data_IF_084850735131
#
_entry.id   IF_084850735131
#
_cell.length_a   1.000
_cell.length_b   1.000
_cell.length_c   1.000
_cell.angle_alpha   90.00
_cell.angle_beta   90.00
_cell.angle_gamma   90.00
#
_symmetry.space_group_name_H-M   'P 1'
#
loop_
_entity.id
_entity.type
_entity.pdbx_description
1 polymer ?
#
# COMPACT_ATOMS: atom_id res chain seq x y z
N UNK A 1 -58.06 -14.90 47.82
CA UNK A 1 -57.29 -15.50 46.37
C UNK A 1 -56.76 -14.62 46.07
N UNK A 2 -55.05 -14.18 45.88
CA UNK A 2 -54.35 -13.08 45.34
C UNK A 2 -53.57 -13.75 44.27
N UNK A 3 -53.98 -13.73 43.11
CA UNK A 3 -53.43 -13.93 41.97
C UNK A 3 -51.95 -12.95 41.50
N UNK A 4 -50.76 -13.70 42.02
CA UNK A 4 -49.48 -12.49 41.49
C UNK A 4 -49.59 -12.82 40.06
N UNK A 5 -48.93 -11.68 39.24
CA UNK A 5 -48.92 -12.16 37.90
C UNK A 5 -47.10 -11.86 37.99
N UNK A 6 -46.65 -12.98 37.11
CA UNK A 6 -45.07 -12.73 37.57
C UNK A 6 -45.17 -12.12 36.16
N UNK A 7 -44.27 -11.17 35.86
CA UNK A 7 -44.04 -10.72 34.73
C UNK A 7 -42.38 -11.09 34.25
N UNK A 8 -42.52 -11.78 33.88
CA UNK A 8 -41.30 -11.91 32.52
C UNK A 8 -39.92 -11.12 31.70
N UNK A 9 -38.98 -10.28 32.44
CA UNK A 9 -38.81 -9.42 31.24
C UNK A 9 -37.33 -10.09 30.62
N UNK A 10 -37.80 -10.59 29.45
CA UNK A 10 -36.79 -11.00 28.67
C UNK A 10 -35.88 -9.87 28.14
N UNK A 11 -34.56 -9.72 28.96
CA UNK A 11 -33.63 -8.85 28.86
C UNK A 11 -33.20 -9.46 26.96
N UNK A 12 -33.98 -8.23 26.10
CA UNK A 12 -32.94 -8.67 24.68
C UNK A 12 -31.56 -8.13 24.52
N UNK A 13 -30.65 -8.45 24.87
CA UNK A 13 -28.96 -8.36 25.01
C UNK A 13 -28.63 -8.05 22.97
N UNK A 14 -29.51 -6.91 22.43
CA UNK A 14 -28.80 -6.77 21.43
C UNK A 14 -27.38 -6.37 21.43
N UNK A 15 -26.79 -7.63 21.02
CA UNK A 15 -25.75 -7.57 20.34
C UNK A 15 -24.98 -6.54 19.13
N UNK A 16 -24.70 -5.37 19.40
CA UNK A 16 -24.12 -4.29 18.86
C UNK A 16 -23.05 -5.66 17.99
N UNK A 17 -23.26 -6.07 17.04
CA UNK A 17 -22.32 -6.64 16.22
C UNK A 17 -22.16 -5.60 15.39
N UNK A 18 -21.12 -4.60 15.21
CA UNK A 18 -20.79 -3.34 14.74
C UNK A 18 -20.77 -4.40 12.97
N UNK A 19 -21.34 -3.71 12.50
CA UNK A 19 -21.00 -3.65 10.72
C UNK A 19 -19.46 -3.06 10.64
N UNK A 20 -18.98 -4.32 10.55
CA UNK A 20 -17.83 -4.21 9.81
C UNK A 20 -17.62 -4.28 8.49
N UNK A 21 -17.92 -3.31 7.94
CA UNK A 21 -17.74 -2.77 6.60
C UNK A 21 -16.56 -4.07 6.45
N UNK A 22 -17.08 -5.16 5.43
CA UNK A 22 -15.69 -5.65 5.21
C UNK A 22 -14.97 -5.03 4.10
N UNK A 23 -14.16 -4.33 4.39
CA UNK A 23 -12.87 -3.96 3.52
C UNK A 23 -12.64 -4.52 2.41
N UNK A 24 -12.74 -4.47 1.64
CA UNK A 24 -12.64 -5.13 0.41
C UNK A 24 -11.24 -4.95 -0.52
N UNK A 25 -10.53 -3.93 0.02
CA UNK A 25 -9.43 -3.73 -0.14
C UNK A 25 -8.58 -5.40 -0.53
N UNK A 26 -7.87 -5.17 -1.80
CA UNK A 26 -7.07 -6.38 -2.20
C UNK A 26 -8.21 -7.05 -3.18
N UNK A 27 -9.09 -6.53 -3.37
CA UNK A 27 -10.07 -6.76 -4.24
C UNK A 27 -10.22 -6.03 -5.83
N UNK A 28 -10.69 -7.09 -6.87
CA UNK A 28 -11.04 -6.45 -8.07
C UNK A 28 -12.59 -5.04 -7.58
N UNK A 29 -12.56 -3.93 -8.38
CA UNK A 29 -13.29 -3.49 -8.31
C UNK A 29 -13.61 -2.80 -10.13
N UNK A 30 -15.14 -2.65 -9.99
CA UNK A 30 -15.69 -2.32 -11.13
C UNK A 30 -16.13 -1.16 -11.47
N UNK A 31 -16.16 -0.18 -10.59
CA UNK A 31 -16.39 1.27 -10.77
C UNK A 31 -15.25 1.90 -9.33
N UNK A 32 -15.54 3.34 -9.79
CA UNK A 32 -14.52 4.20 -8.98
C UNK A 32 -15.36 4.20 -7.36
N UNK A 33 -16.47 4.54 -7.89
CA UNK A 33 -17.23 4.80 -6.32
C UNK A 33 -16.96 3.74 -5.11
N UNK A 34 -17.28 2.56 -5.93
CA UNK A 34 -16.74 1.57 -4.61
C UNK A 34 -15.32 1.41 -4.33
N UNK A 35 -13.79 1.49 -4.86
CA UNK A 35 -12.93 1.66 -4.68
C UNK A 35 -12.87 2.94 -3.68
N UNK A 36 -13.01 4.15 -3.79
CA UNK A 36 -12.86 5.04 -3.12
C UNK A 36 -13.59 5.05 -2.09
N UNK A 37 -14.92 4.34 -1.72
CA UNK A 37 -15.93 3.84 -0.38
C UNK A 37 -15.04 3.02 0.15
N UNK A 38 -14.18 2.08 -0.08
CA UNK A 38 -13.41 1.02 0.90
C UNK A 38 -12.02 1.54 1.19
N UNK A 39 -11.40 2.35 -0.06
CA UNK A 39 -9.99 2.94 0.31
C UNK A 39 -9.96 4.34 1.11
N UNK A 40 -10.98 5.04 1.38
CA UNK A 40 -11.22 6.02 2.33
C UNK A 40 -11.20 6.01 3.59
N UNK A 41 -11.95 5.22 4.07
CA UNK A 41 -11.20 4.52 5.34
C UNK A 41 -9.95 4.15 6.13
N UNK A 42 -9.24 3.70 5.38
CA UNK A 42 -7.99 3.61 5.10
C UNK A 42 -7.19 4.90 5.74
N UNK A 43 -7.33 5.32 4.08
CA UNK A 43 -6.97 6.74 4.36
C UNK A 43 -6.70 7.31 5.64
N UNK A 44 -8.06 7.37 5.91
CA UNK A 44 -8.70 8.44 7.24
C UNK A 44 -7.83 8.10 8.75
N UNK A 45 -7.68 6.40 8.22
CA UNK A 45 -6.80 6.00 9.47
C UNK A 45 -5.39 5.93 9.92
N UNK A 46 -4.92 6.28 8.35
CA UNK A 46 -3.36 6.26 8.41
C UNK A 46 -3.53 7.64 8.97
N UNK A 47 -3.92 8.78 8.02
CA UNK A 47 -4.24 9.83 8.24
C UNK A 47 -4.05 10.61 10.06
N UNK A 48 -4.83 10.12 10.68
CA UNK A 48 -5.37 9.58 12.02
C UNK A 48 -3.79 9.37 13.10
N UNK A 49 -3.78 8.34 12.39
CA UNK A 49 -2.28 7.97 13.50
C UNK A 49 -1.41 8.55 13.37
N UNK A 50 -0.83 9.14 12.17
CA UNK A 50 0.30 10.19 11.72
C UNK A 50 -0.25 11.45 12.57
N UNK A 51 -1.37 12.08 12.87
CA UNK A 51 -1.58 13.22 13.89
C UNK A 51 -1.73 12.72 14.89
N UNK A 52 -1.79 11.67 15.22
CA UNK A 52 -1.82 11.63 16.64
C UNK A 52 -0.46 11.84 17.70
N UNK A 53 0.68 11.40 16.17
CA UNK A 53 2.16 11.46 16.57
C UNK A 53 2.14 12.91 16.30
N UNK A 54 1.96 13.69 15.58
CA UNK A 54 2.71 14.99 15.18
C UNK A 54 1.64 15.60 15.11
N UNK A 55 0.48 16.03 15.37
CA UNK A 55 -0.53 16.57 15.23
C UNK A 55 -0.40 18.21 14.35
N UNK A 56 0.86 18.65 14.43
CA UNK A 56 1.49 20.03 14.00
C UNK A 56 2.06 19.93 12.22
N UNK A 57 1.94 18.09 12.16
CA UNK A 57 2.06 18.34 10.34
C UNK A 57 0.73 18.18 9.53
N UNK A 58 -0.72 18.40 10.13
CA UNK A 58 -1.62 18.41 9.51
C UNK A 58 -1.80 17.29 8.52
N UNK A 59 -1.37 16.73 8.65
CA UNK A 59 -1.31 15.69 7.55
C UNK A 59 -2.69 15.14 7.37
N UNK A 60 -2.72 15.62 5.97
CA UNK A 60 -4.25 15.38 5.17
C UNK A 60 -3.85 14.85 3.53
N UNK A 61 -3.65 13.34 3.54
CA UNK A 61 -3.90 12.85 1.99
C UNK A 61 -5.17 12.45 1.90
N UNK A 62 -5.12 12.84 0.31
CA UNK A 62 -6.91 12.92 0.17
C UNK A 62 -6.42 10.94 -0.95
N UNK A 63 -7.30 10.49 -1.51
CA UNK A 63 -7.65 9.28 -2.46
C UNK A 63 -8.81 9.45 -3.40
N UNK A 64 -8.06 9.67 -4.73
CA UNK A 64 -8.75 9.35 -6.04
C UNK A 64 -8.56 8.17 -7.10
N UNK A 65 -9.85 7.87 -7.65
CA UNK A 65 -9.41 7.09 -8.71
C UNK A 65 -9.13 7.95 -10.47
N UNK A 66 -8.02 7.67 -10.96
CA UNK A 66 -7.97 8.29 -12.05
C UNK A 66 -6.56 7.22 -12.43
N UNK A 67 -6.88 6.55 -13.95
CA UNK A 67 -6.49 5.24 -14.62
C UNK A 67 -4.97 5.93 -15.15
N UNK A 68 -4.81 6.69 -15.61
CA UNK A 68 -3.73 7.73 -16.72
C UNK A 68 -2.85 8.58 -15.56
N UNK A 69 -1.68 9.25 -15.85
CA UNK A 69 -0.23 8.29 -16.63
C UNK A 69 -0.09 7.60 -15.95
N UNK A 70 0.09 6.98 -14.39
CA UNK A 70 0.71 5.56 -13.72
C UNK A 70 -0.51 4.76 -13.40
N UNK A 71 -0.68 3.88 -12.53
CA UNK A 71 -1.37 2.60 -12.42
C UNK A 71 -2.02 2.94 -10.66
N UNK A 72 -0.74 3.72 -9.83
CA UNK A 72 -0.84 4.33 -8.61
C UNK A 72 0.31 4.83 -8.37
N UNK A 73 0.25 6.05 -7.29
CA UNK A 73 0.79 7.07 -7.11
C UNK A 73 0.59 8.34 -6.46
N UNK A 74 1.44 8.89 -5.25
CA UNK A 74 1.10 10.07 -4.67
C UNK A 74 0.99 10.97 -5.42
N UNK A 75 0.74 12.24 -5.70
CA UNK A 75 0.01 13.39 -6.19
C UNK A 75 0.72 14.60 -5.26
N UNK A 76 2.03 15.29 -5.04
CA UNK A 76 1.90 16.14 -4.58
C UNK A 76 1.48 17.27 -4.02
N UNK A 77 0.94 17.78 -5.76
CA UNK A 77 0.22 19.13 -5.75
C UNK A 77 -1.13 19.33 -5.37
N UNK A 78 -1.99 17.52 -5.09
CA UNK A 78 -3.31 17.84 -4.63
C UNK A 78 -3.27 16.80 -3.40
N UNK A 79 -2.50 16.62 -3.01
CA UNK A 79 -1.92 15.80 -1.39
C UNK A 79 -3.21 14.60 -1.60
N UNK A 80 -3.16 13.64 -2.95
CA UNK A 80 -4.00 12.89 -3.44
C UNK A 80 -3.34 11.24 -3.73
N UNK A 81 -3.37 10.06 -3.12
CA UNK A 81 -3.09 8.87 -3.95
C UNK A 81 -4.14 8.91 -5.02
N UNK A 82 -3.25 8.47 -6.04
CA UNK A 82 -3.90 8.72 -7.42
C UNK A 82 -4.06 6.62 -7.51
N UNK A 83 -5.06 5.82 -7.60
CA UNK A 83 -4.55 4.61 -8.50
C UNK A 83 -5.68 4.21 -9.44
N UNK A 84 -5.83 3.14 -10.03
CA UNK A 84 -6.48 2.95 -11.11
C UNK A 84 -7.77 1.61 -11.17
N UNK A 85 -8.22 1.57 -12.09
CA UNK A 85 -9.29 0.95 -11.86
C UNK A 85 -8.72 -0.62 -13.15
N UNK A 86 -8.52 -1.85 -12.64
CA UNK A 86 -7.80 -2.79 -13.63
C UNK A 86 -8.57 -3.13 -15.16
N UNK A 87 -9.59 -2.68 -15.53
CA UNK A 87 -10.60 -2.82 -16.66
C UNK A 87 -10.37 -1.57 -17.43
N UNK A 88 -9.85 -0.43 -16.82
CA UNK A 88 -9.25 1.19 -17.44
C UNK A 88 -7.73 1.19 -17.96
N UNK A 89 -6.84 0.52 -17.56
CA UNK A 89 -5.65 0.12 -17.86
C UNK A 89 -5.43 -0.24 -18.74
N UNK A 90 -4.66 0.53 -19.49
CA UNK A 90 -3.90 0.50 -21.09
C UNK A 90 -4.13 -1.01 -21.09
N UNK A 91 -3.84 -1.67 -22.75
CA UNK A 91 -3.51 -2.68 -22.97
C UNK A 91 -1.99 -3.72 -22.80
N UNK A 92 -0.69 -2.63 -22.70
CA UNK A 92 0.15 -2.25 -22.25
C UNK A 92 0.35 -3.01 -20.92
N UNK A 93 0.05 -2.13 -19.96
CA UNK A 93 -0.22 -2.63 -18.49
C UNK A 93 -1.45 -3.91 -18.29
N UNK A 94 -2.24 -4.12 -18.61
CA UNK A 94 -2.90 -5.95 -18.83
C UNK A 94 -2.04 -6.89 -19.23
N UNK A 95 -1.15 -6.52 -19.88
CA UNK A 95 -0.17 -7.91 -21.03
C UNK A 95 0.72 -7.53 -19.77
N UNK A 96 1.69 -6.47 -18.74
CA UNK A 96 2.47 -7.29 -18.10
C UNK A 96 1.60 -7.83 -17.13
N UNK A 97 0.34 -7.94 -16.21
CA UNK A 97 -0.11 -8.93 -15.58
C UNK A 97 -0.62 -10.00 -15.98
N UNK A 98 -0.90 -9.99 -17.54
CA UNK A 98 -1.09 -11.24 -17.96
C UNK A 98 0.49 -12.02 -18.27
N UNK A 99 1.43 -11.75 -18.45
CA UNK A 99 2.61 -12.13 -18.65
C UNK A 99 3.38 -12.73 -17.82
N UNK A 100 3.22 -12.57 -16.12
CA UNK A 100 3.81 -12.60 -15.36
C UNK A 100 2.83 -13.40 -14.38
N UNK A 101 1.75 -13.76 -14.75
CA UNK A 101 0.47 -14.60 -14.17
C UNK A 101 -0.04 -15.84 -14.76
N UNK A 102 -0.35 -16.92 -14.25
CA UNK A 102 -0.82 -18.35 -14.80
C UNK A 102 -1.68 -17.78 -16.01
N UNK A 103 -2.70 -17.26 -15.57
CA UNK A 103 -3.84 -17.08 -16.34
C UNK A 103 -4.77 -15.85 -16.04
N UNK A 104 -6.02 -15.03 -16.61
CA UNK A 104 -6.23 -13.88 -16.58
C UNK A 104 -6.89 -13.59 -14.70
N UNK A 105 -7.43 -14.88 -14.68
CA UNK A 105 -7.56 -14.65 -12.98
C UNK A 105 -6.99 -14.42 -12.14
N UNK A 106 -5.54 -14.83 -12.10
CA UNK A 106 -4.21 -14.69 -11.56
C UNK A 106 -3.93 -13.13 -11.98
N UNK A 107 -3.84 -12.92 -13.14
CA UNK A 107 -3.44 -11.27 -13.50
C UNK A 107 -4.17 -10.08 -13.15
N UNK A 108 -5.29 -10.97 -12.67
CA UNK A 108 -6.93 -9.82 -12.07
C UNK A 108 -6.40 -9.58 -10.32
N UNK A 109 -6.45 -10.59 -9.68
CA UNK A 109 -5.92 -10.79 -8.35
C UNK A 109 -4.23 -10.24 -7.91
N UNK A 110 -3.32 -10.64 -9.14
CA UNK A 110 -2.40 -9.30 -8.89
C UNK A 110 -2.21 -8.02 -8.88
N UNK A 111 -3.18 -7.55 -9.87
CA UNK A 111 -2.98 -6.44 -9.72
C UNK A 111 -3.96 -5.76 -8.77
N UNK A 112 -4.73 -6.70 -8.33
CA UNK A 112 -5.87 -6.51 -6.85
C UNK A 112 -5.00 -5.76 -5.73
N UNK A 113 -4.28 -7.58 -5.94
CA UNK A 113 -3.50 -7.50 -4.60
C UNK A 113 -2.43 -6.17 -4.37
N UNK A 114 -2.04 -5.72 -5.11
CA UNK A 114 -0.59 -4.52 -5.08
C UNK A 114 -1.57 -3.06 -5.15
N UNK A 115 -2.24 -2.80 -6.04
CA UNK A 115 -2.50 -1.47 -6.71
C UNK A 115 -4.01 -1.22 -6.01
N UNK A 116 -4.85 -2.02 -5.47
CA UNK A 116 -5.82 -1.94 -5.11
C UNK A 116 -5.70 -2.15 -3.32
N UNK A 117 -4.68 -2.82 -2.78
CA UNK A 117 -4.49 -3.20 -1.92
C UNK A 117 -3.17 -2.52 -1.54
N UNK A 118 -1.70 -3.15 -1.65
CA UNK A 118 -0.57 -2.53 -1.03
C UNK A 118 -0.09 -1.30 -1.03
N UNK A 119 -0.15 -1.14 -2.28
CA UNK A 119 0.35 0.20 -2.59
C UNK A 119 0.06 1.77 -2.15
N UNK A 120 -1.67 1.50 -1.71
CA UNK A 120 -2.21 2.57 -1.17
C UNK A 120 -1.48 2.79 0.14
N UNK A 121 -1.03 2.40 0.70
CA UNK A 121 -0.46 2.44 1.84
C UNK A 121 1.58 2.55 1.73
N UNK A 122 1.74 2.00 0.80
CA UNK A 122 2.69 2.49 -0.01
C UNK A 122 3.00 4.56 -0.30
N UNK A 123 1.55 4.98 -1.00
CA UNK A 123 1.85 5.99 -1.41
C UNK A 123 1.79 7.25 -0.29
N UNK A 124 1.20 6.40 1.24
CA UNK A 124 0.67 7.13 1.91
C UNK A 124 2.18 7.55 3.10
N UNK A 125 2.71 6.64 2.60
CA UNK A 125 4.37 6.57 3.07
C UNK A 125 5.08 7.62 2.39
N UNK A 126 4.99 7.68 1.10
CA UNK A 126 5.67 9.00 0.38
C UNK A 126 4.90 10.50 0.17
N UNK A 127 3.38 10.12 0.56
CA UNK A 127 2.98 11.58 1.23
C UNK A 127 3.34 11.88 2.44
N UNK A 128 3.71 10.66 3.82
CA UNK A 128 4.51 11.10 4.88
C UNK A 128 5.95 12.48 4.36
N UNK A 129 6.53 11.37 4.05
CA UNK A 129 8.37 11.72 3.09
C UNK A 129 7.65 13.18 2.30
N UNK A 130 6.76 13.87 1.48
CA UNK A 130 6.71 14.94 0.93
C UNK A 130 6.01 15.91 2.02
N UNK A 131 4.79 15.78 3.12
CA UNK A 131 4.82 16.61 4.01
C UNK A 131 5.94 17.30 4.97
N UNK A 132 7.52 16.40 4.82
CA UNK A 132 8.58 16.98 5.42
C UNK A 132 9.08 17.41 4.41
N UNK A 133 8.85 17.87 3.16
CA UNK A 133 9.64 18.44 2.45
C UNK A 133 10.44 17.73 1.43
N UNK A 134 11.03 16.36 1.66
CA UNK A 134 12.17 16.22 1.66
C UNK A 134 12.29 15.66 0.30
N UNK A 135 13.02 15.54 -0.39
CA UNK A 135 13.19 15.11 -1.71
C UNK A 135 14.54 14.53 -2.35
N UNK A 136 15.73 13.79 -1.69
CA UNK A 136 16.88 13.41 -2.50
C UNK A 136 16.80 12.21 -3.25
N UNK A 137 17.06 12.89 -4.38
CA UNK A 137 17.74 11.74 -5.57
C UNK A 137 18.74 10.75 -5.33
N UNK A 138 19.02 11.37 -4.38
CA UNK A 138 20.40 9.89 -4.19
C UNK A 138 19.89 8.97 -2.91
N UNK A 139 18.67 9.10 -2.56
CA UNK A 139 17.46 8.74 -1.03
C UNK A 139 16.63 7.67 -1.71
N UNK A 140 16.37 7.74 -3.03
CA UNK A 140 14.54 7.11 -4.03
C UNK A 140 15.32 5.87 -3.13
N UNK A 141 16.44 4.54 -3.64
CA UNK A 141 16.16 3.65 -2.98
C UNK A 141 15.95 3.04 -1.71
N UNK A 142 16.05 3.84 -0.55
CA UNK A 142 15.93 4.02 0.64
C UNK A 142 14.65 4.50 1.17
N UNK A 143 14.00 5.33 0.33
CA UNK A 143 12.84 5.66 0.62
C UNK A 143 11.83 5.08 -0.08
N UNK A 144 11.70 4.34 -0.97
CA UNK A 144 11.05 3.24 -1.73
C UNK A 144 11.23 1.99 -0.27
N UNK A 145 11.88 1.69 0.51
CA UNK A 145 12.69 0.51 0.70
C UNK A 145 11.49 0.85 2.34
N UNK A 146 11.72 2.28 2.97
CA UNK A 146 11.33 2.42 3.89
C UNK A 146 9.65 2.68 3.62
N UNK A 147 9.20 3.15 2.42
CA UNK A 147 7.44 3.06 2.29
C UNK A 147 6.91 1.47 2.07
N UNK A 148 7.97 0.77 1.29
CA UNK A 148 7.61 -0.42 1.96
C UNK A 148 7.27 -1.26 2.84
N UNK A 149 8.24 -0.88 3.64
CA UNK A 149 8.50 -1.55 5.25
C UNK A 149 7.40 -0.73 5.69
N UNK A 150 7.09 0.59 5.78
CA UNK A 150 5.68 0.98 5.99
C UNK A 150 4.37 0.59 5.82
N UNK A 151 4.30 -0.12 4.47
CA UNK A 151 3.46 -0.48 3.87
C UNK A 151 3.05 -1.56 4.71
N UNK A 152 3.66 -2.90 4.67
CA UNK A 152 3.88 -3.95 5.46
C UNK A 152 3.80 -4.00 6.70
N UNK A 153 4.06 -2.95 7.15
CA UNK A 153 3.48 -2.95 8.91
C UNK A 153 2.14 -2.24 8.91
N UNK A 154 1.84 -1.46 8.46
CA UNK A 154 0.24 -1.23 8.12
C UNK A 154 -0.98 -2.38 8.26
N UNK A 155 -0.68 -2.85 6.73
CA UNK A 155 -1.44 -3.81 6.65
C UNK A 155 -1.42 -4.86 7.67
N UNK A 156 -0.33 -5.53 7.92
CA UNK A 156 -0.10 -6.36 9.02
C UNK A 156 -0.82 -6.23 10.56
N UNK A 157 -0.58 -4.50 10.54
CA UNK A 157 -1.57 -3.91 12.49
C UNK A 157 -2.98 -3.95 12.15
N UNK A 158 -3.21 -3.81 10.58
CA UNK A 158 -4.76 -4.01 10.58
C UNK A 158 -5.57 -5.32 10.10
N UNK A 159 -4.31 -6.47 10.43
CA UNK A 159 -4.89 -8.01 10.26
C UNK A 159 -4.91 -8.55 9.27
N UNK A 160 -4.52 -7.95 7.63
CA UNK A 160 -4.43 -8.47 6.34
C UNK A 160 -3.16 -9.24 6.52
N UNK A 161 -2.83 -10.26 6.84
CA UNK A 161 -1.68 -11.03 6.51
C UNK A 161 -1.52 -12.60 5.35
N UNK A 162 -3.30 -13.11 5.55
CA UNK A 162 -3.47 -13.55 4.57
C UNK A 162 -2.93 -12.55 2.91
N UNK A 163 -3.81 -11.90 2.89
CA UNK A 163 -3.42 -10.70 1.74
C UNK A 163 -2.32 -10.29 1.71
N UNK A 164 -0.95 -9.97 2.33
CA UNK A 164 0.10 -9.93 2.47
C UNK A 164 1.22 -11.06 2.16
N UNK A 165 0.27 -12.50 2.27
CA UNK A 165 1.28 -13.76 1.85
C UNK A 165 0.81 -14.30 0.19
N UNK A 166 -0.29 -13.46 0.38
CA UNK A 166 -0.87 -13.45 -1.48
C UNK A 166 -0.13 -12.54 -2.59
N UNK A 167 0.50 -11.17 -1.67
CA UNK A 167 1.44 -10.18 -2.29
C UNK A 167 2.75 -11.04 -2.47
N UNK A 168 3.10 -11.38 -1.53
CA UNK A 168 4.52 -12.46 -1.22
C UNK A 168 4.26 -13.33 -2.84
N UNK A 169 3.10 -14.53 -2.42
CA UNK A 169 3.17 -15.37 -3.67
C UNK A 169 3.62 -14.74 -5.54
N UNK A 170 2.66 -13.95 -5.44
CA UNK A 170 3.04 -13.22 -6.77
C UNK A 170 3.86 -12.45 -6.92
N UNK A 171 4.51 -11.74 -5.77
CA UNK A 171 5.86 -10.96 -6.18
C UNK A 171 7.58 -12.30 -6.31
N UNK A 172 6.91 -13.60 -5.47
CA UNK A 172 8.05 -14.16 -6.15
C UNK A 172 7.88 -14.94 -6.66
N UNK A 173 6.65 -15.48 -7.68
CA UNK A 173 6.44 -15.57 -9.50
C UNK A 173 6.96 -14.68 -10.30
N UNK A 174 7.03 -13.37 -9.89
CA UNK A 174 7.28 -12.45 -10.84
C UNK A 174 8.50 -12.40 -10.99
N UNK A 175 9.45 -12.44 -9.48
CA UNK A 175 11.10 -12.81 -9.79
C UNK A 175 11.49 -13.45 -10.36
N UNK A 176 10.58 -15.07 -10.37
CA UNK A 176 10.99 -16.31 -10.84
C UNK A 176 11.27 -15.93 -12.62
N UNK A 177 10.68 -15.13 -13.15
CA UNK A 177 10.45 -14.90 -14.14
C UNK A 177 11.05 -13.76 -14.73
N UNK A 178 11.10 -12.58 -14.29
CA UNK A 178 11.88 -11.30 -14.56
C UNK A 178 13.53 -11.43 -14.11
N UNK A 179 14.39 -11.01 -15.39
CA UNK A 179 15.87 -10.72 -15.08
C UNK A 179 16.51 -9.87 -13.63
N UNK A 180 17.38 -9.99 -13.14
CA UNK A 180 17.81 -8.56 -12.75
C UNK A 180 18.46 -7.42 -13.47
N UNK A 181 17.70 -6.37 -13.58
CA UNK A 181 17.71 -5.32 -14.41
C UNK A 181 19.00 -4.38 -14.09
N UNK A 182 20.07 -5.12 -13.20
CA UNK A 182 21.20 -4.43 -12.78
C UNK A 182 22.20 -5.21 -13.94
N UNK A 183 23.28 -4.12 -14.55
CA UNK A 183 23.81 -4.70 -15.56
C UNK A 183 25.19 -5.51 -14.34
N UNK A 184 25.80 -6.78 -14.85
CA UNK A 184 26.82 -7.25 -14.18
C UNK A 184 27.95 -6.73 -14.03
N UNK A 185 28.40 -5.69 -14.28
CA UNK A 185 29.46 -5.00 -14.27
C UNK A 185 29.62 -3.75 -13.04
N UNK A 186 28.01 -3.32 -12.65
CA UNK A 186 27.73 -2.64 -11.40
C UNK A 186 27.63 -3.08 -10.45
N UNK A 187 28.83 -3.07 -9.15
CA UNK A 187 28.78 -3.00 -7.87
C UNK A 187 27.85 -2.43 -7.10
N UNK A 188 27.23 -1.45 -7.27
CA UNK A 188 26.53 -0.94 -5.92
C UNK A 188 25.42 -0.37 -6.78
N UNK A 189 24.39 -1.74 -6.41
CA UNK A 189 22.81 -1.65 -6.91
C UNK A 189 21.99 -0.58 -6.68
N UNK A 190 22.31 0.35 -5.40
CA UNK A 190 22.02 1.11 -4.46
C UNK A 190 22.14 2.07 -5.56
N UNK A 191 23.27 2.61 -5.71
CA UNK A 191 23.67 4.51 -6.68
C UNK A 191 22.72 3.59 -8.39
N UNK A 192 22.97 2.89 -8.69
CA UNK A 192 22.44 2.46 -9.65
C UNK A 192 21.03 2.62 -10.26
N UNK A 193 20.32 2.36 -8.71
CA UNK A 193 18.81 2.58 -8.97
C UNK A 193 18.68 3.85 -8.92
N UNK A 194 19.61 4.68 -7.77
CA UNK A 194 19.32 5.77 -7.43
C UNK A 194 19.52 7.06 -9.00
N UNK A 195 20.22 6.32 -9.38
CA UNK A 195 20.64 6.91 -10.59
C UNK A 195 20.07 7.06 -12.05
N UNK A 196 19.45 5.59 -12.01
CA UNK A 196 18.30 5.57 -13.09
C UNK A 196 16.90 5.56 -12.50
N UNK A 197 16.26 6.01 -11.68
CA UNK A 197 15.25 6.42 -11.12
C UNK A 197 14.30 6.46 -12.05
N UNK A 198 14.62 7.52 -12.53
CA UNK A 198 13.38 8.25 -13.25
C UNK A 198 13.13 7.37 -14.39
N UNK A 199 14.23 7.19 -15.38
CA UNK A 199 14.09 6.23 -16.35
C UNK A 199 13.55 4.72 -16.11
N UNK A 200 13.88 3.86 -14.56
CA UNK A 200 12.68 2.82 -14.32
C UNK A 200 11.45 3.22 -14.46
N UNK A 201 10.60 3.72 -14.08
CA UNK A 201 9.76 4.31 -14.09
C UNK A 201 8.42 3.75 -14.78
N UNK A 202 8.68 4.39 -16.14
CA UNK A 202 8.45 3.88 -17.47
C UNK A 202 8.38 2.51 -17.92
N UNK A 203 9.27 1.66 -17.38
CA UNK A 203 9.49 0.50 -17.57
C UNK A 203 9.15 -0.58 -16.44
N UNK A 204 7.80 -0.87 -16.67
CA UNK A 204 7.26 -1.93 -15.33
C UNK A 204 8.10 -3.00 -15.00
N UNK A 205 8.72 -3.60 -15.87
CA UNK A 205 9.70 -4.89 -15.64
C UNK A 205 10.51 -4.97 -14.57
N UNK A 206 11.43 -3.34 -15.04
CA UNK A 206 12.58 -3.41 -14.12
C UNK A 206 12.14 -2.30 -13.02
N UNK A 207 11.21 -1.73 -12.75
CA UNK A 207 11.10 -1.07 -11.93
C UNK A 207 10.42 -2.19 -10.62
N UNK A 208 9.73 -2.79 -11.38
CA UNK A 208 8.56 -3.53 -10.83
C UNK A 208 9.19 -4.96 -9.92
N UNK A 209 10.91 -5.16 -10.50
CA UNK A 209 11.87 -5.96 -10.34
C UNK A 209 12.50 -5.32 -8.46
N UNK A 210 12.52 -3.75 -8.72
CA UNK A 210 13.13 -3.37 -7.28
C UNK A 210 11.79 -3.68 -6.13
N UNK A 211 10.95 -2.85 -6.50
CA UNK A 211 9.54 -3.13 -5.86
C UNK A 211 9.16 -4.50 -5.07
N UNK A 212 9.04 -5.67 -6.19
CA UNK A 212 8.75 -6.62 -5.78
C UNK A 212 10.13 -7.70 -4.70
N UNK A 213 11.30 -6.92 -5.41
CA UNK A 213 12.46 -7.63 -4.73
C UNK A 213 12.36 -6.98 -3.22
N UNK A 214 12.82 -5.92 -3.15
CA UNK A 214 12.19 -5.42 -1.68
C UNK A 214 11.06 -5.52 -0.99
N UNK A 215 9.64 -5.79 -1.73
CA UNK A 215 8.48 -6.57 -0.88
C UNK A 215 8.89 -8.25 -0.54
N UNK A 216 9.88 -8.88 -0.93
CA UNK A 216 10.08 -9.90 -0.90
C UNK A 216 11.07 -9.93 0.44
N UNK A 217 12.26 -9.91 0.21
CA UNK A 217 12.87 -9.15 1.53
C UNK A 217 12.71 -8.70 2.63
N UNK A 218 11.85 -7.70 3.14
CA UNK A 218 10.68 -7.24 3.74
C UNK A 218 9.78 -8.54 4.39
N UNK A 219 9.30 -9.27 3.65
CA UNK A 219 8.26 -10.08 3.79
C UNK A 219 9.19 -11.60 4.90
N UNK A 220 10.80 -11.75 4.32
CA UNK A 220 11.23 -13.21 4.53
C UNK A 220 12.27 -12.35 5.64
N UNK A 221 12.59 -11.22 5.49
CA UNK A 221 13.83 -10.85 6.66
C UNK A 221 13.41 -10.10 7.90
N UNK A 222 12.88 -9.03 7.45
CA UNK A 222 11.96 -8.05 8.25
C UNK A 222 11.19 -8.07 9.45
N UNK A 223 11.58 -7.61 10.42
CA UNK A 223 10.35 -8.10 11.94
C UNK A 223 9.22 -7.14 11.98
N UNK A 224 7.96 -7.81 11.82
CA UNK A 224 6.67 -6.84 11.48
C UNK A 224 6.25 -6.54 13.20
N UNK A 225 6.43 -5.05 12.90
CA UNK A 225 5.98 -4.46 14.26
C UNK A 225 4.45 -3.69 13.86
N UNK A 226 3.67 -3.06 15.28
CA UNK A 226 2.42 -2.69 15.21
C UNK A 226 2.88 -1.29 14.32
N UNK A 227 2.28 -1.03 13.46
CA UNK A 227 2.28 0.39 12.59
C UNK A 227 2.25 1.80 13.66
N UNK A 228 2.01 1.95 14.79
CA UNK A 228 2.21 3.59 15.68
C UNK A 228 3.51 3.25 15.89
N UNK A 229 4.39 2.08 16.00
CA UNK A 229 5.70 2.33 16.52
C UNK A 229 6.51 2.39 15.26
N UNK A 230 6.26 2.10 14.56
CA UNK A 230 7.00 2.15 12.89
C UNK A 230 6.76 3.63 12.71
N UNK A 231 5.52 4.32 12.61
CA UNK A 231 5.15 5.44 12.63
C UNK A 231 6.08 6.35 13.41
N UNK A 232 6.01 6.09 14.57
CA UNK A 232 6.85 7.14 15.76
C UNK A 232 8.20 7.11 15.50
N UNK A 233 9.33 5.99 14.95
CA UNK A 233 10.25 6.08 14.60
C UNK A 233 10.71 6.49 13.12
N UNK A 234 9.68 6.25 12.60
CA UNK A 234 9.93 6.76 10.78
C UNK A 234 10.09 8.42 10.79
N UNK A 235 8.74 8.81 11.30
CA UNK A 235 8.82 10.53 11.98
C UNK A 235 9.66 10.64 12.48
N UNK A 236 10.37 10.37 13.62
CA UNK A 236 11.50 10.76 13.56
C UNK A 236 12.81 10.87 13.16
N UNK A 237 13.08 10.13 12.23
CA UNK A 237 14.20 9.76 10.91
C UNK A 237 13.65 10.81 10.31
N UNK A 238 12.44 11.29 9.68
CA UNK A 238 12.27 12.06 9.01
C UNK A 238 12.57 13.30 9.42
N UNK A 239 12.56 13.97 10.73
CA UNK A 239 12.41 14.63 11.46
C UNK A 239 13.91 15.34 11.71
N UNK A 240 15.03 14.77 11.53
CA UNK A 240 16.01 14.22 11.47
C UNK A 240 16.91 14.42 10.46
N UNK A 241 16.33 13.87 9.22
CA UNK A 241 16.70 14.16 7.74
C UNK A 241 16.55 15.17 7.35
N UNK A 242 15.37 16.31 7.78
CA UNK A 242 14.86 18.05 7.60
C UNK A 242 15.85 18.23 8.03
N UNK A 243 16.61 18.42 9.01
CA UNK A 243 17.41 19.15 10.39
C UNK A 243 18.71 19.17 9.14
#
# INVERSE_FOLDING_TARGET
MKRSIFILTTLLCVSMTGLYSQDKLFSLYTDSASLVRDAKPMVADFNKRVNAIRPQLDFKVGFVVYTTPAMVYYAPKSKNIVTSLYHELPTEHKTFFATYSDNEAEAKKFFAGFFNGFYIAHELGHGLVAAYGLHDPKAMYQEELEVNILAMNYWHSVGKSAELEQCYRFAKAFLQKVPDPVPKAEENRITWFNTNYWELGPQPEKYGYFQFSQFVDIYENYKRVPIDEFLELYIKQLEERKK
#
